data_IF_409757977134
#
_entry.id   IF_409757977134
#
_cell.length_a   1.000
_cell.length_b   1.000
_cell.length_c   1.000
_cell.angle_alpha   90.00
_cell.angle_beta   90.00
_cell.angle_gamma   90.00
#
_symmetry.space_group_name_H-M   'P 1'
#
loop_
_entity.id
_entity.type
_entity.pdbx_description
1 polymer ?
#
# COMPACT_ATOMS: atom_id res chain seq x y z
N UNK A 1 -11.56 -11.30 -0.64
CA UNK A 1 -11.46 -9.87 -0.51
C UNK A 1 -10.20 -10.41 0.75
N UNK A 2 -8.88 -9.25 0.00
CA UNK A 2 -7.78 -9.36 1.22
C UNK A 2 -7.80 -8.20 1.85
N UNK A 3 -7.94 -8.08 3.19
CA UNK A 3 -7.71 -6.71 3.89
C UNK A 3 -6.44 -5.98 4.27
N UNK A 4 -6.25 -4.37 3.25
CA UNK A 4 -5.01 -3.93 3.19
C UNK A 4 -4.72 -3.29 4.65
N UNK A 5 -3.88 -3.27 5.26
CA UNK A 5 -3.37 -2.30 6.61
C UNK A 5 -2.03 -1.78 5.88
N UNK A 6 -2.34 -0.29 6.72
CA UNK A 6 -1.36 0.42 6.65
C UNK A 6 -0.78 1.26 8.27
N UNK A 7 0.62 0.73 8.59
CA UNK A 7 1.33 1.71 9.67
C UNK A 7 2.10 2.83 9.34
N UNK A 8 0.62 3.84 9.33
CA UNK A 8 1.36 5.16 8.91
C UNK A 8 2.39 6.22 10.11
N UNK A 9 2.73 5.35 11.03
CA UNK A 9 3.64 5.61 11.82
C UNK A 9 5.28 5.45 11.31
N UNK A 10 5.31 3.79 10.31
CA UNK A 10 6.74 3.13 10.18
C UNK A 10 6.31 4.39 8.72
N UNK A 11 5.26 4.39 8.00
CA UNK A 11 5.52 4.98 6.66
C UNK A 11 6.45 6.04 6.69
N UNK A 12 7.00 6.43 5.16
CA UNK A 12 8.05 7.85 5.05
C UNK A 12 7.32 8.10 4.22
N UNK A 13 6.44 7.49 3.38
CA UNK A 13 5.92 8.65 2.01
C UNK A 13 6.33 8.21 0.72
N UNK A 14 7.49 7.26 1.00
CA UNK A 14 8.46 6.92 -0.36
C UNK A 14 7.64 7.04 -1.53
N UNK A 15 6.60 5.84 -1.75
CA UNK A 15 5.91 5.95 -2.82
C UNK A 15 6.12 4.90 -3.59
N UNK A 16 6.67 3.88 -3.32
CA UNK A 16 6.70 2.85 -3.92
C UNK A 16 5.09 1.89 -4.08
N UNK A 17 4.27 1.98 -3.30
CA UNK A 17 3.17 1.28 -2.93
C UNK A 17 2.10 1.88 -3.92
N UNK A 18 2.32 3.28 -4.37
CA UNK A 18 1.11 4.51 -4.80
C UNK A 18 1.80 3.99 -6.67
N UNK A 19 3.38 3.57 -6.90
CA UNK A 19 3.43 3.54 -7.98
C UNK A 19 3.32 2.09 -8.64
N UNK A 20 3.17 0.97 -7.48
CA UNK A 20 2.97 -0.58 -7.89
C UNK A 20 1.67 -1.08 -8.12
N UNK A 21 0.71 -0.28 -7.26
CA UNK A 21 -0.98 -0.31 -7.26
C UNK A 21 -1.68 0.79 -6.67
N UNK A 22 -2.02 2.25 -7.91
CA UNK A 22 -2.35 3.19 -7.62
C UNK A 22 -3.63 3.49 -7.44
N UNK A 23 -4.42 2.56 -7.66
CA UNK A 23 -6.26 2.25 -7.61
C UNK A 23 -6.08 2.05 -6.40
N UNK A 24 -5.55 1.79 -4.89
CA UNK A 24 -5.37 1.28 -3.73
C UNK A 24 -4.45 2.44 -3.23
N UNK A 25 -3.51 2.93 -3.06
CA UNK A 25 -2.69 3.58 -2.58
C UNK A 25 -2.03 5.18 -3.38
N UNK A 26 -2.32 6.57 -2.59
CA UNK A 26 -1.65 7.41 -3.40
C UNK A 26 -0.90 8.23 -2.54
N UNK A 27 0.36 8.84 -3.47
CA UNK A 27 0.44 10.00 -2.79
C UNK A 27 0.22 11.49 -2.91
N UNK A 28 -0.10 11.76 -2.03
CA UNK A 28 -0.66 13.82 -2.18
C UNK A 28 0.58 14.55 -2.72
N UNK A 29 0.27 15.58 -3.53
CA UNK A 29 0.92 16.56 -3.34
C UNK A 29 1.87 17.00 -2.17
N UNK A 30 1.25 17.08 -1.31
CA UNK A 30 2.30 17.57 -0.11
C UNK A 30 3.04 15.92 0.47
N UNK A 31 2.75 15.63 0.02
CA UNK A 31 4.04 13.84 0.20
C UNK A 31 2.88 13.08 1.37
N UNK A 32 1.94 13.46 1.42
CA UNK A 32 1.19 12.64 2.39
C UNK A 32 0.92 10.77 1.71
N UNK A 33 0.41 10.28 2.01
CA UNK A 33 -0.07 8.80 1.89
C UNK A 33 -1.45 9.21 2.20
N UNK A 34 -2.04 8.59 1.22
CA UNK A 34 -3.66 8.47 1.17
C UNK A 34 -4.11 7.12 0.71
N UNK A 35 -4.56 6.08 1.36
CA UNK A 35 -5.13 4.67 1.52
C UNK A 35 -6.31 4.94 0.91
N UNK A 36 -6.13 4.61 -0.86
CA UNK A 36 -7.64 4.84 -1.10
C UNK A 36 -8.80 3.69 -1.19
N UNK A 37 -8.14 2.49 -0.81
CA UNK A 37 -8.99 1.09 -0.77
C UNK A 37 -8.39 0.20 0.94
N UNK A 38 -9.48 0.23 1.36
CA UNK A 38 -8.89 -1.07 2.34
C UNK A 38 -8.94 -2.36 1.88
N UNK A 39 -9.34 -3.01 0.70
CA UNK A 39 -9.63 -3.87 0.75
C UNK A 39 -9.14 -4.16 -0.88
N UNK A 40 -8.70 -5.55 -1.28
CA UNK A 40 -8.22 -5.86 -2.67
C UNK A 40 -8.78 -7.33 -2.77
N UNK A 41 -9.44 -7.34 -4.19
CA UNK A 41 -9.69 -8.60 -4.66
C UNK A 41 -8.69 -10.16 -4.60
N UNK A 42 -9.46 -11.14 -4.25
CA UNK A 42 -8.44 -12.30 -4.01
C UNK A 42 -7.52 -12.70 -5.31
N UNK A 43 -8.00 -12.49 -6.48
CA UNK A 43 -6.76 -12.70 -8.01
C UNK A 43 -5.79 -11.77 -8.04
N UNK A 44 -6.05 -10.50 -7.27
CA UNK A 44 -5.01 -9.71 -7.35
C UNK A 44 -3.58 -10.15 -5.63
N UNK A 45 -3.64 -11.16 -5.21
CA UNK A 45 -2.91 -11.50 -3.62
C UNK A 45 -1.51 -11.31 -4.03
N UNK A 46 -1.47 -11.90 -5.60
CA UNK A 46 0.58 -11.81 -5.64
C UNK A 46 0.76 -10.30 -6.07
N UNK A 47 -0.02 -9.47 -6.49
CA UNK A 47 0.63 -8.31 -7.07
C UNK A 47 0.71 -7.67 -5.19
N UNK A 48 -0.43 -7.34 -4.47
CA UNK A 48 -0.27 -6.92 -3.16
C UNK A 48 0.96 -8.01 -2.65
N UNK A 49 1.36 -8.98 -2.88
CA UNK A 49 2.61 -9.00 -1.97
C UNK A 49 3.77 -8.55 -2.51
N UNK A 50 4.01 -8.30 -4.15
CA UNK A 50 4.91 -7.64 -4.42
C UNK A 50 4.86 -6.07 -3.35
N UNK A 51 4.16 -5.25 -3.60
CA UNK A 51 3.98 -4.36 -2.99
C UNK A 51 4.32 -3.99 -1.16
N UNK A 52 3.38 -5.11 -0.76
CA UNK A 52 4.22 -4.86 0.52
C UNK A 52 5.52 -5.33 0.49
N UNK A 53 6.26 -6.31 -0.25
CA UNK A 53 7.45 -7.09 -0.39
C UNK A 53 8.51 -5.14 -0.35
N UNK A 54 7.98 -4.74 -1.50
CA UNK A 54 8.57 -3.69 -2.54
C UNK A 54 8.61 -2.52 -1.11
N UNK A 55 8.13 -2.44 0.10
CA UNK A 55 7.43 -0.99 0.94
C UNK A 55 9.17 -0.86 1.86
N UNK A 56 9.59 0.13 1.97
CA UNK A 56 11.12 -0.37 2.26
C UNK A 56 10.94 -0.03 4.00
N UNK A 57 9.96 0.46 4.40
CA UNK A 57 9.79 0.69 5.44
C UNK A 57 9.16 -0.47 6.35
N UNK A 58 8.78 -1.60 5.23
CA UNK A 58 7.89 -2.79 5.89
C UNK A 58 6.32 -2.35 6.86
N UNK A 59 5.76 -1.26 6.02
CA UNK A 59 4.52 -0.63 6.22
C UNK A 59 3.48 -1.38 6.23
N UNK A 60 3.34 -1.80 5.17
CA UNK A 60 2.19 -2.84 4.78
C UNK A 60 2.05 -3.98 4.82
N UNK A 61 0.51 -4.30 5.58
CA UNK A 61 0.43 -5.69 5.76
C UNK A 61 -1.00 -5.99 5.33
N UNK A 62 -1.16 -7.65 5.12
CA UNK A 62 -2.99 -7.87 4.75
C UNK A 62 -3.23 -9.25 5.96
N UNK A 63 -4.38 -9.20 5.82
CA UNK A 63 -5.44 -9.66 7.04
C UNK A 63 -6.26 -10.44 6.47
#
# INVERSE_FOLDING_TARGET
MIKVNVDLQRCDANGTCAALMPDVFHIEKDGTLVQLASDVEDDRESELEEVILCCPMGAISRS
#
